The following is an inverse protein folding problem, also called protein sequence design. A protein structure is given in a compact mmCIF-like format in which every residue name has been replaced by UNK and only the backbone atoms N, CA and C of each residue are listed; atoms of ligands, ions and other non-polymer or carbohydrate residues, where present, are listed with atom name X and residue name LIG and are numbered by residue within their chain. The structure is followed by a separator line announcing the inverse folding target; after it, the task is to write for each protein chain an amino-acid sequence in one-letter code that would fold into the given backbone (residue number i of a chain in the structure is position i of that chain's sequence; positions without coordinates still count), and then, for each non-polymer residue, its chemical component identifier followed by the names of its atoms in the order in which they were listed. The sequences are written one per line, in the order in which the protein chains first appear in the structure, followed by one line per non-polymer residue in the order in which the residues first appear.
data_IF_649968057498
#
_entry.id   IF_649968057498
#
_cell.length_a   1.000
_cell.length_b   1.000
_cell.length_c   1.000
_cell.angle_alpha   90.00
_cell.angle_beta   90.00
_cell.angle_gamma   90.00
#
_symmetry.space_group_name_H-M   'P 1'
#
loop_
_entity.id
_entity.type
_entity.pdbx_description
1 polymer ?
#
# COMPACT_ATOMS: atom_id res chain seq x y z
N UNK A 1 20.13 5.42 -6.82
CA UNK A 1 18.78 5.69 -6.60
C UNK A 1 18.08 4.69 -7.23
N UNK A 2 17.18 4.01 -6.74
CA UNK A 2 17.01 3.14 -7.53
C UNK A 2 15.41 3.25 -7.06
N UNK A 3 14.37 2.43 -7.62
CA UNK A 3 12.88 2.70 -7.40
C UNK A 3 12.51 1.57 -7.21
N UNK A 4 11.93 0.69 -6.41
CA UNK A 4 11.37 -0.93 -6.60
C UNK A 4 9.74 -0.99 -6.06
N UNK A 5 9.09 -1.35 -6.96
CA UNK A 5 7.67 -2.09 -6.72
C UNK A 5 7.73 -2.92 -5.78
N UNK A 6 7.54 -3.53 -4.85
CA UNK A 6 7.26 -4.29 -4.07
C UNK A 6 6.20 -4.62 -3.44
N UNK A 7 5.38 -6.16 -3.91
CA UNK A 7 4.19 -6.59 -3.56
C UNK A 7 4.22 -7.95 -2.84
N UNK A 8 3.58 -7.33 -1.62
CA UNK A 8 3.77 -8.54 -0.45
C UNK A 8 2.55 -9.67 -0.72
N UNK A 9 2.97 -10.78 -0.79
CA UNK A 9 1.99 -11.40 -1.03
C UNK A 9 1.87 -12.65 -0.22
N UNK A 10 1.15 -13.36 0.40
CA UNK A 10 1.32 -14.62 1.57
C UNK A 10 -0.07 -15.03 1.46
N UNK A 11 0.18 -16.66 0.88
CA UNK A 11 -0.62 -17.40 1.02
C UNK A 11 -1.70 -17.99 2.22
N UNK A 12 -1.40 -17.65 3.51
CA UNK A 12 -2.10 -17.99 4.76
C UNK A 12 -2.97 -16.45 5.16
N UNK A 13 -4.02 -16.32 4.43
CA UNK A 13 -5.18 -15.43 4.68
C UNK A 13 -5.78 -16.25 5.53
N UNK A 14 -6.49 -15.79 6.96
CA UNK A 14 -7.11 -16.50 7.57
C UNK A 14 -8.63 -15.88 7.15
N UNK A 15 -9.00 -14.50 6.55
CA UNK A 15 -10.42 -14.36 5.82
C UNK A 15 -10.50 -14.98 4.63
N UNK A 16 -9.47 -15.20 3.62
CA UNK A 16 -9.73 -15.41 2.28
C UNK A 16 -8.38 -16.56 2.29
N UNK A 17 -8.54 -17.42 2.36
CA UNK A 17 -7.04 -18.83 2.66
C UNK A 17 -6.93 -18.73 0.53
N UNK A 18 -5.93 -19.05 0.11
CA UNK A 18 -5.43 -18.92 -1.34
C UNK A 18 -5.49 -17.33 -1.88
N UNK A 19 -5.97 -16.26 -1.41
CA UNK A 19 -6.82 -15.08 -2.00
C UNK A 19 -5.63 -14.64 -2.92
N UNK A 20 -4.00 -14.66 -2.77
CA UNK A 20 -3.34 -14.26 -4.55
C UNK A 20 -3.49 -15.30 -5.36
N UNK A 21 -3.80 -16.85 -5.21
CA UNK A 21 -4.35 -17.24 -6.38
C UNK A 21 -5.51 -17.11 -6.44
N UNK A 22 -5.81 -16.94 -6.03
CA UNK A 22 -7.71 -16.96 -6.49
C UNK A 22 -8.07 -16.61 -8.19
N UNK A 23 -8.92 -17.02 -8.76
CA UNK A 23 -9.18 -16.56 -9.86
C UNK A 23 -10.13 -15.50 -9.86
N UNK A 24 -9.93 -14.57 -11.03
CA UNK A 24 -11.08 -13.19 -10.79
C UNK A 24 -10.93 -12.70 -12.62
N UNK A 25 -12.01 -12.82 -13.37
CA UNK A 25 -11.64 -12.72 -14.91
C UNK A 25 -11.11 -13.56 -15.31
N UNK A 26 -10.67 -14.80 -15.18
CA UNK A 26 -10.07 -15.19 -16.08
C UNK A 26 -8.61 -15.36 -15.39
N UNK A 27 -7.91 -15.04 -14.34
CA UNK A 27 -6.68 -14.46 -14.34
C UNK A 27 -6.61 -14.41 -12.53
N UNK A 28 -5.78 -15.26 -11.58
CA UNK A 28 -5.15 -15.13 -10.53
C UNK A 28 -4.93 -13.65 -10.00
N UNK A 29 -5.44 -13.33 -8.83
CA UNK A 29 -5.30 -11.87 -8.24
C UNK A 29 -4.45 -11.16 -8.15
N UNK A 30 -3.09 -12.13 -7.65
CA UNK A 30 -1.64 -11.79 -8.05
C UNK A 30 -1.20 -10.96 -9.26
N UNK A 31 -1.83 -11.73 -10.24
CA UNK A 31 -1.35 -11.30 -11.68
C UNK A 31 -2.39 -10.18 -12.34
N UNK A 32 -3.60 -9.48 -11.60
CA UNK A 32 -4.08 -7.91 -12.37
C UNK A 32 -2.96 -6.99 -11.41
N UNK A 33 -2.49 -7.41 -10.14
CA UNK A 33 -1.79 -6.60 -9.30
C UNK A 33 -0.71 -6.61 -9.81
N UNK A 34 -0.08 -7.62 -10.60
CA UNK A 34 1.65 -7.90 -11.11
C UNK A 34 1.18 -6.65 -12.54
N UNK A 35 0.38 -6.79 -13.37
CA UNK A 35 0.07 -6.57 -14.63
C UNK A 35 -0.35 -4.85 -14.49
N UNK A 36 -1.13 -4.38 -13.04
CA UNK A 36 -1.42 -3.06 -13.14
C UNK A 36 -0.46 -2.19 -12.53
N UNK A 37 0.68 -2.27 -11.36
CA UNK A 37 2.15 -2.34 -11.13
C UNK A 37 2.99 -2.09 -12.34
N UNK A 38 2.62 -3.03 -13.39
CA UNK A 38 4.03 -3.26 -14.80
C UNK A 38 4.01 -1.60 -15.02
N UNK A 39 2.21 -0.82 -15.01
CA UNK A 39 2.60 -0.11 -16.28
C UNK A 39 3.06 1.33 -15.21
N UNK A 40 3.41 1.57 -14.11
CA UNK A 40 3.96 2.41 -13.11
C UNK A 40 5.15 2.64 -14.10
N UNK A 41 5.32 4.11 -14.30
CA UNK A 41 6.46 4.35 -15.30
C UNK A 41 8.13 4.65 -14.63
N UNK A 42 7.78 5.26 -13.13
CA UNK A 42 8.88 5.47 -12.43
C UNK A 42 9.84 4.14 -11.33
N UNK A 43 8.99 3.22 -12.02
CA UNK A 43 9.52 1.45 -11.27
C UNK A 43 10.75 1.13 -12.05
N UNK A 44 11.90 1.00 -11.22
CA UNK A 44 13.29 0.46 -12.10
C UNK A 44 12.93 -0.93 -12.23
N UNK A 45 12.20 -2.11 -10.96
CA UNK A 45 11.98 -3.12 -10.66
C UNK A 45 10.45 -3.17 -10.13
N UNK A 46 9.95 -4.85 -10.39
CA UNK A 46 8.73 -4.97 -9.77
C UNK A 46 8.97 -6.35 -9.46
N UNK A 47 8.53 -6.85 -8.19
CA UNK A 47 8.63 -7.99 -7.37
C UNK A 47 7.68 -8.02 -6.31
N UNK A 48 7.39 -9.42 -6.78
CA UNK A 48 6.21 -9.94 -5.50
C UNK A 48 6.85 -10.74 -4.16
N UNK A 49 6.54 -10.53 -3.46
CA UNK A 49 7.22 -11.00 -2.06
C UNK A 49 6.27 -11.95 -1.70
N UNK A 50 6.93 -13.32 -1.73
CA UNK A 50 5.81 -14.31 -1.36
C UNK A 50 6.96 -15.06 -0.38
N UNK A 51 6.14 -16.26 0.35
CA UNK A 51 6.19 -17.65 1.02
C UNK A 51 5.69 -18.92 0.53
N UNK A 52 5.10 -18.68 -0.61
CA UNK A 52 4.59 -20.11 -1.08
C UNK A 52 4.69 -19.82 -2.76
N UNK A 53 5.51 -21.66 -3.18
CA UNK A 53 5.91 -21.88 -4.13
C UNK A 53 4.75 -21.77 -5.77
N UNK A 54 3.56 -21.54 -4.95
CA UNK A 54 2.06 -21.63 -5.86
C UNK A 54 1.85 -20.13 -6.06
N UNK A 55 2.20 -19.41 -5.33
CA UNK A 55 2.36 -17.58 -5.73
C UNK A 55 3.21 -17.23 -6.77
N UNK A 56 4.55 -18.19 -6.62
CA UNK A 56 5.61 -17.87 -7.19
C UNK A 56 5.26 -18.01 -8.82
N UNK A 57 4.94 -19.45 -9.02
CA UNK A 57 4.37 -20.12 -9.95
C UNK A 57 3.30 -19.31 -11.18
N UNK A 58 2.46 -18.67 -10.22
CA UNK A 58 1.22 -17.52 -10.50
C UNK A 58 1.69 -16.50 -11.17
N UNK A 59 2.79 -15.73 -10.24
CA UNK A 59 3.44 -14.54 -10.89
C UNK A 59 4.47 -14.87 -12.35
N UNK A 60 5.17 -16.25 -12.44
CA UNK A 60 5.84 -16.01 -13.46
C UNK A 60 4.97 -17.05 -14.79
N UNK A 61 3.82 -17.34 -14.64
CA UNK A 61 3.16 -17.60 -15.66
C UNK A 61 2.45 -16.10 -16.39
N UNK A 62 2.48 -14.92 -15.28
CA UNK A 62 2.16 -13.67 -16.09
C UNK A 62 3.19 -12.80 -16.99
N UNK A 63 4.66 -13.51 -16.85
CA UNK A 63 5.40 -12.76 -16.92
C UNK A 63 6.03 -11.77 -15.42
N UNK A 64 5.71 -12.07 -14.38
CA UNK A 64 6.25 -11.28 -12.81
C UNK A 64 7.31 -11.81 -12.98
N UNK A 65 7.82 -11.27 -11.67
CA UNK A 65 8.91 -11.67 -10.78
C UNK A 65 8.81 -11.97 -9.81
N UNK A 66 9.25 -13.07 -9.30
CA UNK A 66 8.68 -13.56 -7.42
C UNK A 66 10.17 -13.46 -6.83
N UNK A 67 10.15 -13.45 -5.21
CA UNK A 67 10.92 -14.42 -4.74
C UNK A 67 10.67 -14.57 -3.36
N UNK A 68 10.96 -15.30 -3.04
CA UNK A 68 10.71 -16.16 -1.76
C UNK A 68 11.25 -15.08 -0.66
N UNK A 69 10.41 -15.63 0.67
CA UNK A 69 10.83 -14.32 2.09
C UNK A 69 10.35 -15.53 2.53
N UNK A 70 11.14 -15.50 4.01
CA UNK A 70 10.69 -16.14 5.44
C UNK A 70 9.16 -16.24 5.63
N UNK A 71 8.13 -17.02 5.93
CA UNK A 71 6.75 -17.48 6.04
C UNK A 71 6.39 -16.61 7.83
N UNK A 72 7.52 -16.62 8.17
CA UNK A 72 7.67 -16.01 10.06
C UNK A 72 8.33 -14.65 10.23
N UNK A 73 8.12 -13.70 8.62
CA UNK A 73 7.97 -12.45 9.02
C UNK A 73 6.88 -11.75 9.35
N UNK A 74 6.83 -10.56 10.46
CA UNK A 74 5.68 -10.13 11.12
C UNK A 74 5.31 -9.59 10.96
N UNK A 75 5.70 -8.72 9.29
CA UNK A 75 4.96 -7.57 8.78
C UNK A 75 5.17 -7.46 7.23
N UNK A 76 4.42 -6.92 6.31
CA UNK A 76 4.21 -6.70 5.26
C UNK A 76 5.35 -5.89 4.60
N UNK A 77 5.44 -4.83 5.72
CA UNK A 77 7.01 -3.91 5.86
C UNK A 77 8.47 -4.61 5.75
N UNK A 78 8.02 -5.50 7.03
CA UNK A 78 9.44 -6.52 6.91
C UNK A 78 9.81 -7.31 6.01
N UNK A 79 8.59 -7.39 4.78
CA UNK A 79 8.79 -8.19 3.92
C UNK A 79 9.22 -7.83 2.76
N UNK A 80 8.57 -6.54 2.78
CA UNK A 80 9.31 -5.76 1.34
C UNK A 80 10.89 -5.54 1.63
N UNK A 81 10.83 -5.23 2.82
CA UNK A 81 12.54 -5.02 3.08
C UNK A 81 13.89 -6.24 3.08
N UNK A 82 13.00 -7.40 3.79
CA UNK A 82 13.74 -8.62 3.34
C UNK A 82 13.82 -9.11 1.39
N UNK A 83 12.46 -8.90 0.41
CA UNK A 83 12.56 -9.01 -0.61
C UNK A 83 13.87 -7.89 -1.48
N UNK A 84 13.68 -6.85 -0.72
CA UNK A 84 14.78 -5.20 -1.49
C UNK A 84 16.28 -6.31 -1.48
N UNK A 85 16.52 -6.81 -0.24
CA UNK A 85 17.82 -7.23 0.26
C UNK A 85 18.37 -8.32 -1.05
N UNK A 86 16.77 -9.08 -1.02
CA UNK A 86 17.14 -10.39 -2.00
C UNK A 86 17.36 -9.84 -3.65
N UNK A 87 16.49 -9.18 -4.17
CA UNK A 87 16.64 -8.45 -4.98
C UNK A 87 18.13 -7.51 -5.51
N UNK A 88 18.66 -7.30 -4.44
CA UNK A 88 20.00 -6.23 -4.36
C UNK A 88 21.01 -6.71 -4.81
N UNK A 89 21.14 -9.03 -4.14
CA UNK A 89 22.13 -9.35 -3.76
C UNK A 89 22.71 -8.76 -2.69
N UNK A 90 22.32 -8.19 -1.55
CA UNK A 90 22.77 -7.62 -0.38
C UNK A 90 21.95 -6.56 -0.04
N UNK A 91 22.28 -5.54 0.50
CA UNK A 91 21.78 -4.08 1.48
C UNK A 91 21.29 -3.76 0.41
N UNK A 92 19.68 -2.64 0.35
CA UNK A 92 19.74 -1.45 -0.70
C UNK A 92 20.17 -0.01 -0.44
N UNK A 93 20.76 0.54 -1.49
CA UNK A 93 21.02 1.72 -1.09
C UNK A 93 20.26 2.91 -0.30
N UNK A 94 21.15 3.67 0.59
CA UNK A 94 20.31 4.53 1.41
C UNK A 94 18.98 5.61 0.75
N UNK A 95 19.54 6.11 -0.62
CA UNK A 95 18.68 6.92 -1.46
C UNK A 95 17.37 6.08 -2.45
N UNK A 96 17.62 4.95 -2.17
CA UNK A 96 16.68 3.82 -3.05
C UNK A 96 15.06 4.09 -2.58
N UNK A 97 13.99 4.01 -3.21
CA UNK A 97 13.21 3.83 -3.25
C UNK A 97 12.48 2.70 -3.21
N UNK A 98 11.67 2.14 -2.03
CA UNK A 98 11.20 0.99 -1.97
C UNK A 98 9.53 1.56 -1.85
N UNK A 99 8.72 0.78 -2.59
CA UNK A 99 7.23 1.55 -2.98
C UNK A 99 6.75 -0.21 -2.35
N UNK A 100 5.72 -0.03 -1.22
CA UNK A 100 4.95 -1.23 -0.74
C UNK A 100 3.48 -1.02 -1.44
N UNK A 101 3.42 -2.03 -2.23
CA UNK A 101 2.05 -2.24 -3.38
C UNK A 101 0.97 -3.44 -2.54
N UNK A 102 -0.12 -3.13 -2.14
CA UNK A 102 -0.98 -4.31 -1.71
C UNK A 102 -1.50 -5.33 -2.55
N UNK A 103 -0.55 -6.06 -2.44
CA UNK A 103 -1.09 -7.79 -3.18
C UNK A 103 -2.48 -8.19 -3.37
N UNK A 104 -3.42 -7.31 -2.75
CA UNK A 104 -4.88 -7.85 -2.73
C UNK A 104 -5.83 -6.36 -3.40
N UNK A 105 -4.95 -5.42 -4.50
CA UNK A 105 -5.77 -3.81 -4.86
C UNK A 105 -5.28 -4.13 -6.65
N UNK A 106 -6.27 -5.30 -7.08
CA UNK A 106 -5.82 -5.32 -8.96
C UNK A 106 -6.39 -3.96 -9.45
N UNK A 107 -6.91 -3.38 -8.97
CA UNK A 107 -7.35 -1.86 -9.82
C UNK A 107 -6.42 -0.95 -9.11
N UNK A 108 -5.73 -1.22 -9.13
CA UNK A 108 -4.58 0.34 -7.72
C UNK A 108 -4.32 1.06 -9.50
N UNK A 109 -3.99 2.22 -8.93
CA UNK A 109 -3.76 3.58 -9.97
C UNK A 109 -2.46 3.26 -10.25
N UNK A 110 -1.79 2.97 -11.84
CA UNK A 110 -0.56 3.52 -11.54
C UNK A 110 0.25 4.27 -11.18
N UNK A 111 -0.55 5.82 -12.05
CA UNK A 111 -0.07 7.15 -11.54
C UNK A 111 -0.21 7.34 -10.06
N UNK A 112 -0.57 6.69 -9.17
CA UNK A 112 -0.59 6.82 -8.10
C UNK A 112 0.61 6.77 -7.15
N UNK A 113 1.30 4.96 -7.36
CA UNK A 113 2.78 5.00 -7.57
C UNK A 113 3.77 5.87 -8.01
N UNK A 114 3.89 6.08 -9.17
CA UNK A 114 4.65 7.05 -10.02
C UNK A 114 4.50 8.51 -9.23
N UNK A 115 3.36 8.66 -8.42
CA UNK A 115 3.17 10.04 -7.63
C UNK A 115 4.10 9.63 -6.37
N UNK A 116 3.65 8.70 -5.50
CA UNK A 116 4.22 8.45 -4.27
C UNK A 116 5.55 8.37 -4.21
N UNK A 117 6.39 7.31 -5.42
CA UNK A 117 7.77 7.45 -5.96
C UNK A 117 8.52 9.07 -5.93
N UNK A 118 7.85 9.92 -6.95
CA UNK A 118 8.14 11.22 -7.41
C UNK A 118 8.33 11.94 -5.78
N UNK A 119 7.33 11.67 -4.23
CA UNK A 119 7.29 12.65 -3.27
C UNK A 119 8.49 12.43 -2.70
N UNK A 120 9.54 10.98 -3.02
CA UNK A 120 10.60 10.97 -2.07
C UNK A 120 11.86 11.42 -3.06
N UNK A 121 11.46 10.81 -4.37
CA UNK A 121 12.63 11.51 -5.02
C UNK A 121 12.72 12.59 -5.76
N UNK A 122 11.85 13.55 -5.51
CA UNK A 122 12.56 15.05 -5.94
C UNK A 122 12.31 15.79 -4.39
N UNK A 123 12.12 15.62 -3.59
CA UNK A 123 12.27 15.76 -2.18
C UNK A 123 12.75 15.00 -0.80
N UNK A 124 14.16 15.70 -0.38
CA UNK A 124 15.19 14.49 0.44
C UNK A 124 14.45 14.80 2.13
N UNK A 125 13.83 16.03 2.43
CA UNK A 125 13.07 15.74 3.56
C UNK A 125 12.13 14.79 3.83
N UNK A 126 11.22 13.78 3.37
CA UNK A 126 10.89 13.04 3.21
C UNK A 126 11.59 11.81 3.17
N UNK A 127 10.98 10.92 4.70
CA UNK A 127 11.45 9.50 5.04
C UNK A 127 10.63 8.29 4.39
N UNK A 128 9.16 9.16 4.16
CA UNK A 128 7.90 8.24 3.55
C UNK A 128 6.83 9.00 2.87
N UNK A 129 6.28 8.34 2.00
CA UNK A 129 5.07 8.64 1.33
C UNK A 129 3.67 8.62 1.38
N UNK A 130 2.74 8.50 1.90
CA UNK A 130 1.49 7.58 1.59
C UNK A 130 0.70 7.88 1.09
N UNK A 131 -1.17 7.85 0.91
CA UNK A 131 -1.96 8.36 0.11
C UNK A 131 -3.31 8.57 1.21
N UNK A 132 -3.60 9.30 0.72
CA UNK A 132 -5.26 9.67 1.14
C UNK A 132 -6.64 9.80 -0.06
N UNK A 133 -7.60 9.61 -0.01
CA UNK A 133 -8.74 10.03 -0.44
C UNK A 133 -9.66 10.64 0.41
N UNK A 134 -10.79 11.60 -0.40
CA UNK A 134 -12.02 12.37 0.36
C UNK A 134 -12.47 11.20 1.01
N UNK A 135 -13.06 11.52 2.44
CA UNK A 135 -14.07 10.83 2.88
C UNK A 135 -15.67 11.61 2.52
N UNK A 136 -16.43 10.45 1.93
CA UNK A 136 -17.61 11.03 1.61
C UNK A 136 -18.66 10.88 2.15
N UNK A 137 -18.63 10.29 3.22
CA UNK A 137 -19.59 10.04 4.05
C UNK A 137 -19.58 9.95 5.65
N UNK A 138 -20.61 10.27 6.38
CA UNK A 138 -20.58 10.32 7.65
C UNK A 138 -20.07 9.03 8.77
N UNK A 139 -21.02 8.20 8.12
CA UNK A 139 -20.88 6.54 8.34
C UNK A 139 -19.21 6.06 8.40
N UNK A 140 -18.46 6.68 6.99
CA UNK A 140 -17.02 6.39 7.02
C UNK A 140 -16.42 7.23 7.69
N UNK A 141 -16.78 8.70 8.16
CA UNK A 141 -15.85 9.01 9.33
C UNK A 141 -15.64 8.39 10.59
N UNK A 142 -17.03 7.69 11.53
CA UNK A 142 -17.09 7.30 12.32
C UNK A 142 -16.61 5.88 12.16
N UNK A 143 -16.47 5.29 11.02
CA UNK A 143 -15.62 3.66 10.87
C UNK A 143 -14.90 3.74 11.53
N UNK A 144 -14.21 2.60 12.50
CA UNK A 144 -13.27 1.94 12.80
C UNK A 144 -12.14 1.82 12.06
N UNK A 145 -12.96 0.83 11.11
CA UNK A 145 -12.17 0.45 9.93
C UNK A 145 -11.42 1.55 8.77
N UNK A 146 -12.57 2.62 8.62
CA UNK A 146 -11.58 3.68 8.00
C UNK A 146 -10.43 4.79 8.91
N UNK A 147 -8.76 4.31 8.25
CA UNK A 147 -7.84 5.46 9.00
C UNK A 147 -8.06 6.68 8.75
N UNK A 148 -8.46 7.52 9.26
CA UNK A 148 -8.10 9.02 9.19
C UNK A 148 -6.72 9.61 9.77
N UNK A 149 -6.80 10.11 8.57
CA UNK A 149 -5.41 11.00 8.84
C UNK A 149 -5.55 12.51 9.05
N UNK A 150 -4.79 13.52 9.56
CA UNK A 150 -4.94 14.49 9.96
C UNK A 150 -3.23 15.38 9.06
N UNK A 151 -3.35 16.49 8.28
CA UNK A 151 -2.67 17.08 7.31
C UNK A 151 -1.74 18.36 8.43
N UNK A 152 -0.86 18.51 7.51
CA UNK A 152 -0.38 19.78 7.49
C UNK A 152 -0.37 20.66 6.77
N UNK A 153 0.33 22.03 6.12
CA UNK A 153 -0.08 22.67 4.89
C UNK A 153 0.64 22.10 3.82
N UNK A 154 1.65 21.46 3.98
CA UNK A 154 2.64 20.90 3.05
C UNK A 154 2.20 19.63 2.61
N UNK A 155 0.54 19.12 3.13
CA UNK A 155 0.61 17.68 2.68
C UNK A 155 1.51 16.55 3.69
N UNK A 156 2.13 17.01 4.71
CA UNK A 156 2.67 16.41 5.70
C UNK A 156 1.71 15.70 6.72
N UNK A 157 2.18 14.12 6.86
CA UNK A 157 1.17 13.42 8.14
C UNK A 157 1.17 13.90 9.01
N UNK A 158 0.07 14.41 9.55
CA UNK A 158 0.35 15.18 11.23
C UNK A 158 -0.43 13.49 12.27
N UNK A 159 -0.99 13.13 11.83
CA UNK A 159 -0.91 12.27 12.69
C UNK A 159 -2.31 11.06 12.15
N UNK A 160 -2.16 9.83 12.41
CA UNK A 160 -3.01 8.69 11.77
C UNK A 160 -4.00 8.20 12.89
N UNK A 161 -5.24 7.81 12.82
CA UNK A 161 -6.15 7.48 13.66
C UNK A 161 -7.30 6.89 13.14
N UNK A 162 -7.81 6.00 14.03
CA UNK A 162 -9.18 4.98 13.65
C UNK A 162 -10.36 5.52 14.34
N UNK A 163 -10.20 6.92 15.36
CA UNK A 163 -11.00 7.87 15.95
C UNK A 163 -11.56 8.88 14.37
N UNK A 164 -12.67 9.73 14.59
CA UNK A 164 -13.27 10.40 13.62
C UNK A 164 -12.02 11.67 13.88
N UNK A 165 -11.19 11.88 13.17
CA UNK A 165 -10.21 13.04 13.19
C UNK A 165 -10.25 13.88 12.04
N UNK A 166 -9.95 15.11 12.07
CA UNK A 166 -10.19 16.08 13.26
C UNK A 166 -11.38 16.33 14.03
N UNK A 167 -11.56 16.54 15.02
CA UNK A 167 -12.70 16.79 16.22
C UNK A 167 -13.64 17.93 15.42
N UNK A 168 -14.49 18.68 15.15
CA UNK A 168 -15.08 19.72 14.87
C UNK A 168 -15.58 20.32 16.24
N UNK A 169 -15.19 20.88 16.81
CA UNK A 169 -15.88 21.46 17.82
C UNK A 169 -17.14 21.65 18.21
N UNK A 170 -17.53 22.29 17.63
CA UNK A 170 -18.38 23.46 17.44
C UNK A 170 -19.87 22.92 16.55
N UNK A 171 -19.39 22.52 15.56
CA UNK A 171 -20.66 21.70 14.47
C UNK A 171 -20.23 20.44 13.83
N UNK A 172 -21.38 19.78 13.32
CA UNK A 172 -21.37 18.28 12.29
C UNK A 172 -19.53 18.69 11.69
N UNK A 173 -19.23 17.40 11.11
CA UNK A 173 -17.96 17.52 10.25
C UNK A 173 -18.70 17.83 9.03
N UNK A 174 -18.06 19.31 8.39
CA UNK A 174 -18.20 19.36 7.40
C UNK A 174 -16.87 18.76 6.06
N UNK A 175 -17.48 17.50 5.27
CA UNK A 175 -17.04 16.82 4.06
C UNK A 175 -16.74 17.74 2.92
N UNK A 176 -17.09 18.53 3.14
CA UNK A 176 -16.87 19.06 1.54
C UNK A 176 -15.45 19.77 1.92
N UNK A 177 -15.50 20.18 2.86
CA UNK A 177 -13.92 21.20 3.68
C UNK A 177 -12.65 20.33 2.72
N UNK A 178 -12.54 19.43 2.77
CA UNK A 178 -11.40 18.45 2.14
C UNK A 178 -10.40 18.16 3.41
N UNK A 179 -11.11 18.06 4.64
CA UNK A 179 -10.10 18.11 5.92
C UNK A 179 -10.02 16.61 6.19
N UNK A 180 -11.62 15.91 5.99
CA UNK A 180 -11.62 14.91 6.41
C UNK A 180 -11.32 14.03 5.33
N UNK A 181 -9.89 13.14 5.19
CA UNK A 181 -9.31 12.00 4.25
C UNK A 181 -9.49 10.80 5.15
N UNK A 182 -9.77 9.64 4.28
CA UNK A 182 -9.11 8.67 4.24
C UNK A 182 -7.60 8.18 4.09
N UNK A 183 -7.06 7.19 4.73
CA UNK A 183 -5.82 7.26 4.31
C UNK A 183 -5.45 5.49 3.86
N UNK A 184 -4.98 5.58 2.87
CA UNK A 184 -4.82 4.03 1.67
C UNK A 184 -3.52 3.68 2.51
N UNK A 185 -3.57 2.35 2.10
CA UNK A 185 -2.63 1.24 2.68
C UNK A 185 -1.37 1.17 1.71
N UNK A 186 -1.06 2.25 0.92
CA UNK A 186 0.31 1.91 -0.01
C UNK A 186 1.35 3.17 0.81
N UNK A 187 2.39 2.75 0.35
CA UNK A 187 3.62 3.27 1.26
C UNK A 187 4.71 3.37 -0.16
N UNK A 188 5.70 4.30 0.02
CA UNK A 188 6.70 4.34 -0.49
C UNK A 188 7.64 4.57 0.33
N UNK A 189 9.08 4.49 0.70
CA UNK A 189 10.42 4.60 1.89
C UNK A 189 11.28 4.80 1.27
N UNK A 190 11.74 5.67 1.77
CA UNK A 190 13.44 5.88 1.64
C UNK A 190 14.06 4.75 2.29
N UNK A 191 15.29 4.27 1.34
CA UNK A 191 16.14 2.73 1.83
C UNK A 191 16.31 3.36 3.25
N UNK A 192 17.42 4.23 3.59
CA UNK A 192 17.65 4.49 4.74
C UNK A 192 16.68 4.51 5.95
N UNK A 193 15.99 5.55 5.79
CA UNK A 193 14.30 5.07 6.86
C UNK A 193 14.12 3.67 6.91
N UNK A 194 13.79 2.63 5.98
CA UNK A 194 13.35 1.64 5.90
C UNK A 194 13.95 0.72 6.63
N UNK A 195 15.28 0.63 6.66
CA UNK A 195 16.64 0.03 7.28
C UNK A 195 16.23 0.31 8.65
N UNK A 196 15.94 1.46 9.33
CA UNK A 196 15.67 1.94 10.68
C UNK A 196 14.76 1.35 11.18
N UNK A 197 13.41 1.59 10.34
CA UNK A 197 12.31 1.14 10.93
C UNK A 197 11.88 0.15 11.23
N UNK A 198 12.40 -1.08 10.12
CA UNK A 198 12.44 -2.68 10.54
C UNK A 198 13.30 -3.13 11.42
N UNK A 199 14.24 -2.45 11.82
CA UNK A 199 14.88 -2.39 13.50
C UNK A 199 14.23 -2.03 14.44
N UNK A 200 13.45 -1.57 14.57
CA UNK A 200 12.71 -0.47 15.45
C UNK A 200 11.38 -1.64 15.83
N UNK A 201 11.16 -1.80 17.48
CA UNK A 201 10.04 -2.56 17.55
C UNK A 201 8.62 -1.75 17.69
N UNK A 202 7.66 -2.36 17.31
CA UNK A 202 6.12 -1.69 17.80
C UNK A 202 5.83 -0.39 19.05
N UNK A 203 5.58 0.71 18.68
CA UNK A 203 5.80 1.16 19.59
C UNK A 203 3.92 1.65 20.30
N UNK A 204 4.00 1.85 21.34
CA UNK A 204 2.43 1.79 22.06
C UNK A 204 1.49 2.17 21.54
N UNK A 205 1.82 3.31 20.58
CA UNK A 205 0.52 3.96 20.14
C UNK A 205 0.12 3.20 18.16
N UNK A 206 0.99 2.59 18.09
CA UNK A 206 0.89 1.32 16.80
C UNK A 206 -0.01 0.04 17.75
N UNK A 207 0.46 -0.37 18.30
CA UNK A 207 0.07 -1.41 19.47
C UNK A 207 -1.62 -0.93 19.99
N UNK A 208 -1.54 0.17 20.47
CA UNK A 208 -3.02 0.70 20.15
C UNK A 208 -3.95 0.82 19.45
N UNK A 209 -3.45 1.60 18.55
CA UNK A 209 -4.88 1.65 17.03
C UNK A 209 -4.33 0.74 16.20
N UNK A 210 -3.31 -0.02 16.26
CA UNK A 210 -3.42 -1.29 15.06
C UNK A 210 -2.97 -0.58 13.42
N UNK A 211 -2.12 0.41 13.85
CA UNK A 211 -1.86 1.03 12.73
C UNK A 211 0.21 1.05 12.52
N UNK A 212 0.51 0.81 11.82
CA UNK A 212 1.83 0.41 11.58
C UNK A 212 2.99 1.77 11.14
N UNK A 213 2.54 3.11 10.05
CA UNK A 213 2.58 3.98 10.29
C UNK A 213 2.87 4.85 11.70
N UNK A 214 2.18 4.26 12.53
CA UNK A 214 2.27 5.43 13.83
C UNK A 214 3.85 5.27 14.68
N UNK A 215 4.61 4.09 14.23
CA UNK A 215 5.76 4.02 14.48
C UNK A 215 6.31 4.99 13.83
N UNK A 216 6.45 5.15 12.40
CA UNK A 216 6.82 6.27 11.71
C UNK A 216 6.53 7.08 12.22
N UNK A 217 5.65 7.73 12.50
CA UNK A 217 5.45 9.18 13.27
C UNK A 217 6.25 9.13 14.68
N UNK A 218 6.40 8.05 15.47
CA UNK A 218 7.07 8.04 16.63
C UNK A 218 8.66 7.79 16.50
N UNK A 219 9.15 7.44 15.31
CA UNK A 219 10.63 7.75 14.73
C UNK A 219 11.06 8.89 14.82
N UNK A 220 10.03 10.28 14.50
CA UNK A 220 10.07 11.22 13.91
C UNK A 220 10.50 11.24 12.47
N UNK A 221 9.85 10.21 11.88
CA UNK A 221 9.83 10.03 10.43
C UNK A 221 8.86 11.31 9.97
N UNK A 222 9.40 12.03 8.40
CA UNK A 222 8.70 13.17 7.78
C UNK A 222 7.70 12.00 7.01
N UNK A 223 5.96 12.25 6.69
CA UNK A 223 5.31 10.91 5.53
C UNK A 223 4.71 12.24 4.68
N UNK A 224 5.08 12.59 3.70
CA UNK A 224 4.25 12.89 2.47
C UNK A 224 3.11 12.19 2.10
N UNK A 225 2.08 13.23 1.98
CA UNK A 225 0.73 12.49 1.76
C UNK A 225 0.57 12.73 0.51
N UNK A 226 -0.06 11.93 -0.31
CA UNK A 226 -0.45 12.62 -1.93
C UNK A 226 -1.96 11.86 -1.95
N UNK A 227 -2.98 13.15 -2.46
CA UNK A 227 -4.39 13.19 -2.32
C UNK A 227 -4.63 12.66 -3.36
N UNK A 228 -5.29 11.54 -3.81
CA UNK A 228 -5.77 10.87 -4.92
C UNK A 228 -7.62 10.34 -4.81
N UNK A 229 -7.77 10.56 -5.99
CA UNK A 229 -9.17 10.37 -6.10
C UNK A 229 -9.35 8.77 -6.59
N UNK A 230 -8.33 7.82 -6.33
CA UNK A 230 -8.46 6.51 -6.24
C UNK A 230 -9.06 5.80 -4.69
N UNK A 231 -9.95 5.01 -4.77
CA UNK A 231 -10.63 4.29 -3.79
C UNK A 231 -10.20 3.37 -3.32
N UNK A 232 -9.06 2.83 -3.40
CA UNK A 232 -8.17 1.89 -3.10
C UNK A 232 -9.16 0.51 -2.66
N UNK A 233 -9.71 -0.59 -3.74
CA UNK A 233 -10.45 -1.11 -3.85
C UNK A 233 -10.01 -2.58 -3.74
N UNK A 234 -9.50 -3.05 -2.74
CA UNK A 234 -9.34 -4.52 -2.31
C UNK A 234 -9.92 -5.55 -2.35
N UNK A 235 -9.63 -6.43 -2.29
CA UNK A 235 -10.35 -7.97 -2.14
C UNK A 235 -9.66 -8.93 -0.98
N UNK A 236 -10.54 -8.31 -0.18
CA UNK A 236 -10.59 -8.85 1.38
C UNK A 236 -11.39 -10.57 1.66
N UNK A 237 -12.22 -10.09 1.11
CA UNK A 237 -13.55 -11.75 1.00
C UNK A 237 -14.04 -11.74 0.08
N UNK A 238 -14.14 -13.10 -0.14
CA UNK A 238 -15.12 -13.80 -1.82
C UNK A 238 -16.20 -12.78 -1.68
N UNK A 239 -16.65 -11.97 -1.51
CA UNK A 239 -17.80 -11.42 -1.78
C UNK A 239 -16.97 -9.64 -2.87
N UNK A 240 -16.38 -9.25 -1.83
CA UNK A 240 -15.11 -8.46 -3.14
C UNK A 240 -14.63 -8.96 -4.27
N UNK A 241 -14.26 -10.08 -4.07
CA UNK A 241 -13.76 -10.64 -5.08
C UNK A 241 -14.80 -10.94 -6.21
N UNK A 242 -16.26 -11.04 -6.34
CA UNK A 242 -17.19 -11.02 -7.32
C UNK A 242 -17.39 -9.92 -7.34
N UNK A 243 -17.50 -8.27 -7.16
CA UNK A 243 -17.46 -7.25 -7.06
C UNK A 243 -16.42 -6.48 -8.02
N UNK A 244 -15.13 -7.00 -7.31
CA UNK A 244 -14.11 -6.97 -8.44
C UNK A 244 -14.05 -7.54 -9.61
N UNK A 245 -14.25 -8.51 -9.77
CA UNK A 245 -14.76 -9.35 -11.06
C UNK A 245 -15.76 -9.13 -12.15
N UNK A 246 -16.92 -7.88 -11.54
CA UNK A 246 -17.59 -7.45 -12.44
C UNK A 246 -16.93 -6.30 -13.05
N UNK A 247 -16.08 -5.09 -12.39
CA UNK A 247 -15.62 -4.05 -13.06
C UNK A 247 -14.17 -4.78 -13.69
N UNK A 248 -13.75 -5.66 -13.67
CA UNK A 248 -12.88 -6.32 -14.18
C UNK A 248 -13.18 -6.68 -16.09
N UNK A 249 -14.39 -6.96 -15.58
CA UNK A 249 -15.10 -7.65 -17.17
C UNK A 249 -15.66 -6.34 -17.55
N UNK A 250 -15.83 -5.36 -16.75
CA UNK A 250 -16.55 -4.18 -17.47
C UNK A 250 -15.25 -3.57 -18.43
N UNK A 251 -13.93 -3.42 -17.50
CA UNK A 251 -12.78 -2.32 -18.15
C UNK A 251 -12.21 -3.60 -19.28
N UNK A 252 -12.32 -5.18 -19.21
CA UNK A 252 -11.52 -6.10 -20.43
C UNK A 252 -12.70 -5.50 -21.63
N UNK A 253 -14.10 -5.14 -21.51
CA UNK A 253 -15.09 -5.17 -23.00
C UNK A 253 -15.04 -3.71 -23.04
N UNK A 254 -13.95 -2.61 -22.46
CA UNK A 254 -13.80 -1.57 -23.14
C UNK A 254 -13.09 -1.35 -23.85
N UNK A 255 -11.90 -2.04 -23.38
CA UNK A 255 -10.48 -1.84 -24.36
C UNK A 255 -10.51 -2.75 -25.40
N UNK A 256 -11.96 -3.55 -26.22
CA UNK A 256 -12.02 -4.54 -27.01
C UNK A 256 -12.66 -3.34 -28.68
N UNK A 257 -12.79 -2.75 -27.72
CA UNK A 257 -13.92 -1.55 -29.09
C UNK A 257 -12.66 -0.21 -29.20
#
# INVERSE_FOLDING_TARGET
MKIYGIIPSRFGSSRFPGKPIHVIAGKPLVAWVVEAVKQARRLDDVVVATDDERIVKAVEECGGRAVMTPSELPSGTDRIACAARIVCGGDFADDDILVNIQGDEPLIDPALIDELAAKLADDPRWDMATAVTPIKSAADLAAKTVVKVVLDREDGALYFSRAPIPCDRDHEADLASGLYVRHLGIYAYRGAFLKRYVSEPPCALEKTEKLEQLRALWMGAKIAVVRTADEGVGVDTPEDAIRIEAILKDRLNRSVQ
#
